data_IF_887623702906
#
_entry.id   IF_887623702906
#
_cell.length_a   1.000
_cell.length_b   1.000
_cell.length_c   1.000
_cell.angle_alpha   90.00
_cell.angle_beta   90.00
_cell.angle_gamma   90.00
#
_symmetry.space_group_name_H-M   'P 1'
#
loop_
_entity.id
_entity.type
_entity.pdbx_description
1 polymer ?
#
# COMPACT_ATOMS: atom_id res chain seq x y z
N UNK A 1 -15.54 -4.50 -21.56
CA UNK A 1 -16.79 -5.13 -20.41
C UNK A 1 -15.01 -4.68 -19.63
N UNK A 2 -14.34 -5.67 -19.73
CA UNK A 2 -13.12 -6.20 -18.65
C UNK A 2 -12.41 -5.20 -18.23
N UNK A 3 -11.90 -4.28 -18.81
CA UNK A 3 -11.39 -2.62 -18.40
C UNK A 3 -12.02 -1.88 -17.41
N UNK A 4 -13.24 -1.76 -17.40
CA UNK A 4 -14.15 -1.44 -16.27
C UNK A 4 -14.01 -2.20 -14.70
N UNK A 5 -14.24 -3.20 -14.90
CA UNK A 5 -14.27 -4.09 -14.10
C UNK A 5 -13.00 -4.00 -13.38
N UNK A 6 -11.80 -3.81 -14.34
CA UNK A 6 -10.49 -4.23 -13.67
C UNK A 6 -10.60 -2.33 -12.97
N UNK A 7 -10.94 -1.41 -13.53
CA UNK A 7 -10.39 -0.12 -12.96
C UNK A 7 -11.11 -0.01 -11.58
N UNK A 8 -12.52 -0.62 -11.33
CA UNK A 8 -13.56 -0.43 -9.75
C UNK A 8 -12.77 -1.33 -8.99
N UNK A 9 -12.14 -2.26 -9.22
CA UNK A 9 -10.68 -3.23 -8.59
C UNK A 9 -9.81 -2.28 -8.05
N UNK A 10 -9.32 -1.50 -8.69
CA UNK A 10 -8.09 -0.41 -8.54
C UNK A 10 -8.76 0.73 -7.87
N UNK A 11 -9.60 0.95 -7.40
CA UNK A 11 -10.41 2.30 -6.86
C UNK A 11 -10.83 1.76 -5.53
N UNK A 12 -11.57 0.36 -5.64
CA UNK A 12 -11.83 -0.44 -4.31
C UNK A 12 -10.58 -0.65 -3.15
N UNK A 13 -10.12 -1.15 -3.73
CA UNK A 13 -8.39 -0.94 -3.34
C UNK A 13 -7.67 -0.07 -2.73
N UNK A 14 -7.67 1.02 -3.18
CA UNK A 14 -7.14 2.15 -3.11
C UNK A 14 -8.10 2.67 -1.93
N UNK A 15 -9.35 2.68 -2.19
CA UNK A 15 -10.18 3.57 -0.71
C UNK A 15 -9.95 1.90 0.64
N UNK A 16 -9.71 1.11 0.57
CA UNK A 16 -9.23 -0.08 1.50
C UNK A 16 -8.24 0.53 2.01
N UNK A 17 -7.31 0.81 1.42
CA UNK A 17 -5.66 1.10 1.77
C UNK A 17 -5.69 2.73 2.47
N UNK A 18 -6.76 3.49 2.64
CA UNK A 18 -7.05 4.88 2.69
C UNK A 18 -7.77 4.22 4.25
N UNK A 19 -8.73 3.55 4.39
CA UNK A 19 -9.68 3.15 5.91
C UNK A 19 -8.16 2.72 6.85
N UNK A 20 -7.06 1.88 6.40
CA UNK A 20 -6.34 1.24 7.22
C UNK A 20 -5.56 2.34 7.54
N UNK A 21 -5.45 1.79 9.20
CA UNK A 21 -4.35 2.58 10.01
C UNK A 21 -3.48 1.32 10.38
N UNK A 22 -1.80 1.89 10.43
CA UNK A 22 -1.30 1.50 10.38
C UNK A 22 -0.58 1.90 12.01
N UNK A 23 -0.35 0.70 12.90
CA UNK A 23 -0.16 0.98 14.41
C UNK A 23 1.82 0.98 14.33
N UNK A 24 2.50 1.95 14.65
CA UNK A 24 4.12 1.78 15.27
C UNK A 24 4.14 1.01 16.41
N UNK A 25 4.86 -0.27 16.11
CA UNK A 25 4.94 -1.39 17.30
C UNK A 25 5.85 -0.41 18.33
N UNK A 26 6.68 0.27 18.00
CA UNK A 26 7.66 1.44 18.79
C UNK A 26 6.78 1.99 19.65
N UNK A 27 6.64 3.04 19.11
CA UNK A 27 5.96 4.18 19.52
C UNK A 27 4.69 4.24 19.85
N UNK A 28 3.76 2.81 19.37
CA UNK A 28 1.98 3.37 19.64
C UNK A 28 1.85 4.20 18.56
N UNK A 29 1.92 4.81 18.29
CA UNK A 29 1.62 6.08 16.86
C UNK A 29 0.87 5.36 15.99
N UNK A 30 -0.43 6.20 15.74
CA UNK A 30 -1.63 5.43 14.53
C UNK A 30 -0.81 6.71 13.35
N UNK A 31 -0.82 5.70 12.19
CA UNK A 31 -0.15 7.05 10.80
C UNK A 31 -1.32 5.96 10.06
N UNK A 32 -1.75 6.58 8.95
CA UNK A 32 -2.53 6.66 7.68
C UNK A 32 -1.47 6.13 6.59
N UNK A 33 -2.23 6.04 5.47
CA UNK A 33 -1.48 6.31 3.72
C UNK A 33 -2.18 7.99 3.54
N UNK A 34 -1.62 8.44 3.05
CA UNK A 34 -2.06 9.84 2.35
C UNK A 34 -2.62 8.99 0.56
N UNK A 35 -3.32 9.55 0.04
CA UNK A 35 -3.70 9.18 -0.82
C UNK A 35 -2.81 9.19 -2.06
N UNK A 36 -1.71 9.47 -1.99
CA UNK A 36 -0.70 9.51 -3.43
C UNK A 36 -0.23 7.84 -2.64
N UNK A 37 0.72 8.03 -1.73
CA UNK A 37 1.10 7.04 -1.17
C UNK A 37 0.35 5.56 -1.29
N UNK A 38 -0.99 5.66 -1.10
CA UNK A 38 -1.93 4.55 -1.43
C UNK A 38 -2.03 4.47 -3.13
N UNK A 39 -1.97 5.02 -4.26
CA UNK A 39 -1.77 4.98 -5.42
C UNK A 39 -0.37 4.63 -5.45
N UNK A 40 0.67 5.07 -5.28
CA UNK A 40 1.76 4.80 -5.41
C UNK A 40 2.39 3.14 -5.19
N UNK A 41 1.24 2.47 -3.82
CA UNK A 41 1.67 1.69 -3.66
C UNK A 41 0.94 0.57 -4.93
N UNK A 42 -0.14 0.61 -5.00
CA UNK A 42 -0.83 -0.16 -6.17
C UNK A 42 -0.04 0.03 -7.76
N UNK A 43 0.46 0.95 -7.80
CA UNK A 43 1.44 1.01 -8.77
C UNK A 43 2.89 0.28 -8.48
N UNK A 44 3.22 0.38 -7.44
CA UNK A 44 4.93 -0.30 -7.10
C UNK A 44 4.54 -2.12 -7.31
N UNK A 45 3.35 -2.47 -6.74
CA UNK A 45 3.32 -4.08 -6.85
C UNK A 45 3.97 -4.93 -7.59
N UNK A 46 3.94 -4.26 -9.24
CA UNK A 46 4.34 -4.87 -10.18
C UNK A 46 6.45 -4.29 -10.06
N UNK A 47 7.02 -3.97 -9.30
CA UNK A 47 8.46 -3.91 -9.48
C UNK A 47 8.69 -4.22 -7.81
N UNK A 48 8.27 -4.33 -7.27
CA UNK A 48 9.05 -5.04 -5.69
C UNK A 48 8.21 -5.43 -5.05
N UNK A 49 8.74 -6.39 -3.78
CA UNK A 49 8.42 -7.05 -2.35
C UNK A 49 9.15 -6.04 -1.55
N UNK A 50 10.35 -5.95 -1.69
CA UNK A 50 11.52 -4.97 -1.13
C UNK A 50 11.03 -3.76 -0.19
N UNK A 51 10.36 -3.76 1.12
CA UNK A 51 10.10 -2.31 2.03
C UNK A 51 11.75 -1.41 1.77
N UNK A 52 12.86 -2.01 1.33
CA UNK A 52 13.47 -0.50 1.64
C UNK A 52 13.49 0.07 -0.18
N UNK A 53 13.50 -0.52 -0.77
CA UNK A 53 13.12 -0.20 -2.39
C UNK A 53 11.45 0.47 -2.70
N UNK A 54 10.68 0.47 -1.48
CA UNK A 54 9.29 0.88 -1.63
C UNK A 54 9.38 2.06 -0.67
N UNK A 55 10.44 2.43 -0.19
CA UNK A 55 10.25 3.61 0.45
C UNK A 55 11.55 4.30 -0.50
N UNK A 56 12.76 3.86 -1.42
CA UNK A 56 13.39 4.74 -2.39
C UNK A 56 12.28 4.94 -3.10
N UNK A 57 11.39 4.45 -3.89
CA UNK A 57 10.15 4.44 -4.64
C UNK A 57 9.24 5.48 -4.23
N UNK A 58 8.70 5.71 -2.74
CA UNK A 58 8.00 6.47 -1.97
C UNK A 58 8.18 7.19 -1.04
N UNK A 59 9.29 8.10 -1.13
CA UNK A 59 10.32 8.96 0.03
C UNK A 59 9.41 9.64 1.18
N UNK A 60 8.00 9.73 0.99
CA UNK A 60 7.21 9.85 1.76
C UNK A 60 6.64 9.70 3.34
N UNK A 61 7.15 7.78 3.04
CA UNK A 61 6.87 6.90 3.75
C UNK A 61 8.13 7.07 4.88
N UNK A 62 9.18 7.71 4.33
CA UNK A 62 10.58 7.58 5.36
C UNK A 62 10.27 8.21 6.69
N UNK A 63 10.66 7.75 7.50
CA UNK A 63 10.15 8.19 9.39
C UNK A 63 9.49 7.99 10.08
N UNK A 64 8.10 7.75 9.07
CA UNK A 64 6.77 7.18 9.06
C UNK A 64 6.01 5.91 9.26
N UNK A 65 6.83 5.54 8.73
CA UNK A 65 6.49 3.85 8.71
C UNK A 65 7.44 3.05 8.97
N UNK A 66 7.65 1.75 9.37
CA UNK A 66 8.76 0.92 9.82
C UNK A 66 8.88 0.21 8.22
N UNK A 67 10.28 -0.28 8.38
CA UNK A 67 10.13 -1.50 7.17
C UNK A 67 9.06 -2.84 7.38
N UNK A 68 8.69 -3.01 8.82
CA UNK A 68 7.87 -4.05 9.35
C UNK A 68 6.22 -3.67 8.21
N UNK A 69 6.05 -2.46 9.03
CA UNK A 69 4.42 -1.64 8.51
C UNK A 69 4.60 -1.83 7.10
N UNK A 70 5.63 -1.56 6.44
CA UNK A 70 5.63 -1.08 4.74
C UNK A 70 5.67 -2.92 4.10
N UNK A 71 6.69 -3.37 4.87
CA UNK A 71 5.99 -5.38 4.29
C UNK A 71 4.96 -5.51 4.45
N UNK A 72 4.11 -5.31 5.67
CA UNK A 72 2.44 -6.00 5.54
C UNK A 72 1.81 -5.16 4.88
N UNK A 73 1.73 -3.47 4.02
CA UNK A 73 1.35 -3.00 3.71
C UNK A 73 1.70 -3.89 1.62
N UNK A 74 2.57 -3.98 1.32
CA UNK A 74 2.99 -4.64 0.06
C UNK A 74 2.37 -5.62 0.06
N UNK A 75 2.30 -6.63 0.99
CA UNK A 75 1.65 -7.88 1.33
C UNK A 75 0.07 -8.07 1.19
N UNK A 76 -0.49 -7.16 1.63
CA UNK A 76 -1.51 -7.40 1.69
C UNK A 76 -2.45 -6.33 0.27
N UNK A 77 -1.81 -5.46 -0.36
CA UNK A 77 -1.69 -5.19 -1.59
C UNK A 77 -1.86 -6.02 -2.67
N UNK A 78 -0.48 -6.96 -2.40
CA UNK A 78 -0.37 -8.33 -3.50
C UNK A 78 -1.53 -9.45 -3.20
N UNK A 79 -1.98 -9.50 -1.79
CA UNK A 79 -3.04 -10.38 -1.05
C UNK A 79 -4.16 -10.01 -2.05
N UNK A 80 -5.06 -8.76 -2.13
CA UNK A 80 -5.97 -8.00 -2.98
C UNK A 80 -6.01 -8.20 -4.41
N UNK A 81 -5.02 -8.21 -5.06
CA UNK A 81 -4.48 -8.06 -6.52
C UNK A 81 -5.25 -9.22 -6.93
N UNK A 82 -4.61 -10.65 -6.10
CA UNK A 82 -4.85 -11.66 -6.40
C UNK A 82 -5.90 -12.48 -6.40
N UNK A 83 -7.27 -11.63 -5.61
CA UNK A 83 -8.62 -11.82 -5.40
C UNK A 83 -8.54 -11.40 -6.41
N UNK A 84 -8.42 -10.20 -7.08
CA UNK A 84 -9.40 -9.62 -8.20
C UNK A 84 -9.10 -9.79 -9.59
N UNK A 85 -8.03 -11.01 -9.55
CA UNK A 85 -8.01 -11.27 -11.15
C UNK A 85 -8.02 -12.89 -11.11
#
# INVERSE_FOLDING_TARGET
MEKENRGRNIEDLKELLLQKTYKNKTTGEETRLHKYEASKFIDLMSLTSDPEEAVCLIPSLEGRFSNEDIGEILEFVKRCMRNFT
#
